data_IF_019105746132
#
_entry.id   IF_019105746132
#
_cell.length_a   1.000
_cell.length_b   1.000
_cell.length_c   1.000
_cell.angle_alpha   90.00
_cell.angle_beta   90.00
_cell.angle_gamma   90.00
#
_symmetry.space_group_name_H-M   'P 1'
#
loop_
_entity.id
_entity.type
_entity.pdbx_description
1 polymer ?
#
# COMPACT_ATOMS: atom_id res chain seq x y z
N UNK A 1 -14.41 17.34 -0.46
CA UNK A 1 -14.11 17.18 -0.88
C UNK A 1 -12.98 17.85 -1.50
N UNK A 2 -11.70 17.49 -1.59
CA UNK A 2 -10.60 18.80 -2.63
C UNK A 2 -11.23 18.80 -3.85
N UNK A 3 -11.64 18.28 -4.84
CA UNK A 3 -12.33 18.07 -5.81
C UNK A 3 -13.66 17.85 -6.13
N UNK A 4 -14.91 18.39 -6.04
CA UNK A 4 -15.85 18.41 -5.83
C UNK A 4 -16.49 17.21 -7.11
N UNK A 5 -16.03 17.43 -8.30
CA UNK A 5 -16.05 16.21 -9.60
C UNK A 5 -15.37 15.28 -9.45
N UNK A 6 -14.65 14.96 -8.85
CA UNK A 6 -13.71 13.71 -8.44
C UNK A 6 -14.69 12.64 -8.59
N UNK A 7 -14.74 11.81 -9.67
CA UNK A 7 -15.66 10.51 -9.79
C UNK A 7 -15.15 9.18 -9.10
N UNK A 8 -15.20 8.66 -8.40
CA UNK A 8 -14.51 7.37 -7.52
C UNK A 8 -15.70 6.10 -8.39
N UNK A 9 -14.86 5.24 -9.29
CA UNK A 9 -15.15 3.97 -10.03
C UNK A 9 -15.17 3.23 -8.73
N UNK A 10 -16.17 2.03 -8.63
CA UNK A 10 -16.11 0.64 -7.63
C UNK A 10 -15.78 -0.32 -8.76
N UNK A 11 -14.83 -1.04 -8.72
CA UNK A 11 -13.95 -1.53 -9.35
C UNK A 11 -15.22 -3.20 -8.94
N UNK A 12 -15.23 -4.48 -9.88
CA UNK A 12 -16.20 -5.14 -9.49
C UNK A 12 -15.75 -5.87 -8.01
N UNK A 13 -17.07 -6.17 -7.75
CA UNK A 13 -16.94 -7.08 -6.41
C UNK A 13 -16.02 -8.02 -6.29
N UNK A 14 -15.36 -8.49 -7.26
CA UNK A 14 -14.28 -9.53 -7.81
C UNK A 14 -13.06 -9.20 -7.53
N UNK A 15 -11.90 -9.69 -6.78
CA UNK A 15 -10.65 -9.87 -6.65
C UNK A 15 -9.93 -10.68 -6.92
N UNK A 16 -10.18 -11.56 -7.31
CA UNK A 16 -9.40 -12.70 -8.10
C UNK A 16 -8.14 -12.62 -7.94
N UNK A 17 -7.62 -13.96 -7.71
CA UNK A 17 -5.96 -13.83 -7.58
C UNK A 17 -5.90 -15.26 -8.34
N UNK A 18 -4.60 -15.00 -9.43
CA UNK A 18 -4.65 -16.01 -10.87
C UNK A 18 -3.67 -16.66 -10.27
N UNK A 19 -3.56 -18.08 -10.12
CA UNK A 19 -2.44 -19.28 -10.19
C UNK A 19 -2.17 -19.69 -11.41
N UNK A 20 -1.39 -20.38 -11.31
CA UNK A 20 -0.80 -21.38 -12.17
C UNK A 20 -1.46 -22.85 -12.33
N UNK A 21 -2.45 -22.95 -11.11
CA UNK A 21 -3.50 -24.45 -10.95
C UNK A 21 -4.88 -24.16 -10.80
N UNK A 22 -5.12 -22.62 -10.54
CA UNK A 22 -6.66 -22.09 -10.95
C UNK A 22 -6.22 -20.83 -10.39
N UNK A 23 -7.84 -20.33 -10.24
CA UNK A 23 -7.96 -18.78 -9.81
C UNK A 23 -8.55 -18.91 -8.46
N UNK A 24 -8.16 -17.96 -7.34
CA UNK A 24 -9.21 -18.04 -6.06
C UNK A 24 -9.78 -16.44 -6.30
N UNK A 25 -11.22 -16.64 -5.85
CA UNK A 25 -12.02 -15.21 -5.82
C UNK A 25 -12.77 -15.01 -4.18
N UNK A 26 -12.54 -13.46 -4.37
CA UNK A 26 -13.16 -13.19 -2.88
C UNK A 26 -14.29 -12.79 -3.40
N UNK A 27 -15.18 -12.76 -4.21
CA UNK A 27 -16.49 -12.31 -4.91
C UNK A 27 -17.25 -12.53 -3.78
N UNK A 28 -18.07 -11.90 -3.05
CA UNK A 28 -19.43 -11.98 -2.59
C UNK A 28 -19.01 -12.25 -1.19
N UNK A 29 -17.56 -12.13 -0.34
CA UNK A 29 -17.64 -11.78 1.09
C UNK A 29 -19.07 -11.22 0.94
N UNK A 30 -19.13 -11.49 2.68
CA UNK A 30 -20.15 -10.67 3.07
C UNK A 30 -19.43 -9.98 4.78
N UNK A 31 -20.28 -9.06 5.35
CA UNK A 31 -19.66 -8.21 6.38
C UNK A 31 -19.49 -9.05 7.85
N UNK A 32 -19.30 -10.80 7.66
CA UNK A 32 -19.15 -11.23 8.80
C UNK A 32 -18.24 -12.05 8.75
N UNK A 33 -17.50 -11.60 9.65
CA UNK A 33 -15.34 -12.20 9.11
C UNK A 33 -15.66 -14.03 9.27
N UNK A 34 -16.46 -14.63 10.56
CA UNK A 34 -16.25 -15.65 10.93
C UNK A 34 -17.31 -16.07 9.81
N UNK A 35 -18.13 -15.82 9.15
CA UNK A 35 -18.67 -16.62 7.55
C UNK A 35 -17.74 -16.41 6.36
N UNK A 36 -17.31 -15.18 6.66
CA UNK A 36 -15.68 -15.20 5.52
C UNK A 36 -15.32 -16.20 5.32
N UNK A 37 -14.48 -16.66 6.84
CA UNK A 37 -13.58 -17.79 7.18
C UNK A 37 -14.37 -19.01 6.47
N UNK A 38 -15.64 -19.38 6.63
CA UNK A 38 -16.14 -20.47 6.41
C UNK A 38 -16.66 -20.32 4.91
N UNK A 39 -17.19 -19.28 4.28
CA UNK A 39 -17.29 -19.21 3.00
C UNK A 39 -15.71 -19.44 2.08
N UNK A 40 -14.87 -19.07 2.35
CA UNK A 40 -13.21 -18.89 1.63
C UNK A 40 -13.39 -20.19 2.13
N UNK A 41 -13.38 -20.96 3.12
CA UNK A 41 -13.17 -22.50 3.06
C UNK A 41 -13.80 -23.35 2.30
N UNK A 42 -14.97 -23.03 2.03
CA UNK A 42 -15.75 -23.97 1.31
C UNK A 42 -15.98 -23.50 -0.39
N UNK A 43 -14.96 -22.59 -0.87
CA UNK A 43 -14.99 -22.05 -1.78
C UNK A 43 -13.54 -22.56 -2.57
N UNK A 44 -12.73 -22.39 -1.64
CA UNK A 44 -11.49 -22.71 -1.91
C UNK A 44 -10.88 -23.88 -2.44
N UNK A 45 -9.99 -24.44 -2.94
CA UNK A 45 -9.15 -25.52 -3.09
C UNK A 45 -7.76 -25.63 -1.67
N UNK A 46 -8.12 -24.17 -1.41
CA UNK A 46 -6.85 -23.74 -0.76
C UNK A 46 -6.77 -24.12 1.16
N UNK A 47 -7.91 -24.01 1.50
CA UNK A 47 -8.11 -24.53 3.04
C UNK A 47 -9.40 -25.22 3.26
N UNK A 48 -8.57 -26.28 3.30
CA UNK A 48 -9.69 -27.77 3.44
C UNK A 48 -9.52 -27.58 4.74
N UNK A 49 -10.97 -27.92 5.41
CA UNK A 49 -11.67 -28.31 6.67
C UNK A 49 -10.56 -29.03 7.96
N UNK A 50 -9.35 -29.78 7.53
CA UNK A 50 -8.37 -30.05 8.15
C UNK A 50 -7.39 -29.63 7.95
N UNK A 51 -7.06 -28.57 7.28
CA UNK A 51 -5.87 -27.48 7.92
C UNK A 51 -6.74 -26.74 8.72
N UNK A 52 -8.08 -25.90 8.78
CA UNK A 52 -8.30 -25.00 9.67
C UNK A 52 -8.22 -25.80 11.11
N UNK A 53 -8.73 -27.10 11.02
CA UNK A 53 -8.29 -27.97 12.68
C UNK A 53 -7.15 -27.79 13.00
N UNK A 54 -5.79 -27.54 12.27
CA UNK A 54 -4.84 -27.59 13.01
C UNK A 54 -4.38 -25.71 13.06
N UNK A 55 -5.32 -24.99 12.76
CA UNK A 55 -5.02 -23.49 13.01
C UNK A 55 -5.11 -22.75 14.61
N UNK A 56 -4.02 -22.53 15.33
CA UNK A 56 -4.16 -21.73 16.49
C UNK A 56 -5.67 -20.94 16.52
N UNK A 57 -6.56 -21.33 16.76
CA UNK A 57 -8.08 -20.72 16.92
C UNK A 57 -7.97 -19.18 17.74
N UNK A 58 -7.62 -19.61 19.00
CA UNK A 58 -7.20 -18.32 19.98
C UNK A 58 -6.55 -17.35 19.60
N UNK A 59 -5.38 -17.72 18.73
CA UNK A 59 -4.46 -16.93 18.43
C UNK A 59 -5.12 -15.66 17.01
N UNK A 60 -5.49 -16.91 16.54
CA UNK A 60 -6.69 -16.30 14.91
C UNK A 60 -7.86 -15.57 15.23
N UNK A 61 -8.46 -15.45 16.00
CA UNK A 61 -9.56 -14.89 16.99
C UNK A 61 -8.73 -12.96 17.53
N UNK A 62 -7.54 -13.07 17.77
CA UNK A 62 -6.81 -12.10 18.07
C UNK A 62 -6.61 -11.31 16.87
N UNK A 63 -6.43 -12.24 15.51
CA UNK A 63 -6.32 -11.28 14.31
C UNK A 63 -7.63 -10.52 14.08
N UNK A 64 -8.51 -10.85 14.37
CA UNK A 64 -9.98 -10.08 14.48
C UNK A 64 -10.42 -9.26 15.32
N UNK A 65 -9.21 -8.53 16.67
CA UNK A 65 -8.71 -7.86 17.64
C UNK A 65 -8.09 -6.53 17.02
N UNK A 66 -8.38 -5.63 16.13
CA UNK A 66 -6.99 -4.67 16.46
C UNK A 66 -7.48 -3.35 17.42
N UNK A 67 -6.64 -3.01 17.77
CA UNK A 67 -6.33 -1.62 18.92
C UNK A 67 -4.82 -1.49 18.15
N UNK A 68 -4.78 -0.08 17.90
CA UNK A 68 -3.57 0.52 17.28
C UNK A 68 -2.24 0.65 18.40
N UNK A 69 -2.63 0.99 19.39
CA UNK A 69 -1.01 0.84 20.50
C UNK A 69 -1.17 -0.72 21.21
N UNK A 70 -1.91 -1.33 21.89
CA UNK A 70 -1.98 -2.67 22.12
C UNK A 70 -1.56 -3.60 20.92
N UNK A 71 -1.69 -3.57 19.72
CA UNK A 71 -1.21 -4.41 18.58
C UNK A 71 -0.13 -4.11 18.34
N UNK A 72 0.43 -2.53 18.40
CA UNK A 72 1.99 -2.56 17.86
C UNK A 72 2.66 -2.60 19.16
N UNK A 73 2.39 -2.27 20.79
CA UNK A 73 2.92 -2.87 21.40
C UNK A 73 3.35 -4.23 22.15
N UNK A 74 2.42 -4.99 21.51
CA UNK A 74 2.51 -6.59 21.08
C UNK A 74 3.18 -7.37 20.13
N UNK A 75 3.28 -6.47 19.02
CA UNK A 75 3.24 -7.89 18.00
C UNK A 75 4.57 -6.88 16.54
N UNK A 76 5.08 -5.80 16.92
CA UNK A 76 5.65 -5.03 16.03
C UNK A 76 7.24 -5.26 16.60
N UNK A 77 7.47 -6.17 17.18
CA UNK A 77 8.74 -6.49 17.41
C UNK A 77 8.87 -8.15 16.71
N UNK A 78 7.62 -8.53 16.43
CA UNK A 78 7.36 -9.46 16.09
C UNK A 78 7.79 -9.94 14.08
N UNK A 79 8.07 -10.81 13.79
CA UNK A 79 7.80 -11.09 12.34
C UNK A 79 6.36 -11.51 11.66
N UNK A 80 5.99 -10.81 10.99
CA UNK A 80 4.86 -11.52 10.14
C UNK A 80 4.79 -12.98 9.85
N UNK A 81 5.83 -13.57 9.44
CA UNK A 81 6.39 -14.47 9.28
C UNK A 81 6.32 -15.47 10.68
N UNK A 82 6.92 -15.01 11.54
CA UNK A 82 6.92 -16.41 12.72
C UNK A 82 5.43 -15.99 13.44
N UNK A 83 4.54 -15.08 13.57
CA UNK A 83 3.52 -15.17 13.95
C UNK A 83 2.61 -16.15 12.98
N UNK A 84 2.64 -15.86 11.95
CA UNK A 84 1.69 -17.00 11.06
C UNK A 84 2.32 -18.32 11.23
N UNK A 85 3.54 -18.72 11.80
CA UNK A 85 4.11 -20.05 11.71
C UNK A 85 3.28 -20.27 13.43
N UNK A 86 3.37 -19.22 14.62
CA UNK A 86 2.62 -19.68 15.97
C UNK A 86 1.04 -20.08 15.52
N UNK A 87 0.75 -19.82 14.35
CA UNK A 87 -1.08 -19.86 14.04
C UNK A 87 -0.89 -20.78 13.47
N UNK A 88 0.09 -21.83 13.25
CA UNK A 88 -0.33 -22.94 12.71
C UNK A 88 -0.58 -22.65 10.94
N UNK A 89 -0.67 -21.34 10.59
CA UNK A 89 -1.20 -20.86 9.59
C UNK A 89 -0.88 -21.46 7.95
N UNK A 90 -2.54 -23.32 7.33
CA UNK A 90 -1.48 -23.59 6.20
C UNK A 90 -1.07 -23.17 5.09
N UNK A 91 0.57 -23.49 4.98
CA UNK A 91 1.42 -23.21 4.11
C UNK A 91 1.01 -22.39 2.39
N UNK A 92 0.04 -23.64 2.24
CA UNK A 92 -0.73 -23.31 0.39
C UNK A 92 -1.51 -21.85 1.14
N UNK A 93 -2.43 -21.72 1.82
CA UNK A 93 -2.81 -20.81 2.17
C UNK A 93 -2.49 -19.23 2.48
N UNK A 94 -1.23 -19.41 3.16
CA UNK A 94 -0.18 -18.60 3.31
C UNK A 94 0.39 -17.59 1.93
N UNK A 95 0.46 -18.35 1.13
CA UNK A 95 0.76 -18.19 -0.23
C UNK A 95 0.23 -17.99 -1.37
N UNK A 96 -1.26 -18.33 -1.23
CA UNK A 96 -2.29 -17.77 -2.09
C UNK A 96 -2.74 -16.87 -1.21
N UNK A 97 -3.77 -16.52 -0.14
CA UNK A 97 -4.34 -15.45 -0.08
C UNK A 97 -3.35 -14.33 1.07
N UNK A 98 -2.65 -15.29 1.73
CA UNK A 98 -1.57 -13.45 2.47
C UNK A 98 -0.26 -13.19 1.66
N UNK A 99 0.16 -13.74 1.10
CA UNK A 99 1.10 -13.21 0.37
C UNK A 99 0.96 -12.30 -0.36
N UNK A 100 -0.50 -11.84 -0.85
CA UNK A 100 -0.62 -11.10 -2.23
C UNK A 100 -0.78 -9.97 -1.27
N UNK A 101 -1.12 -9.99 0.15
CA UNK A 101 -1.61 -8.73 0.79
C UNK A 101 -0.19 -8.25 1.79
N UNK A 102 0.59 -9.28 1.68
CA UNK A 102 1.70 -8.67 2.43
C UNK A 102 3.01 -8.30 1.83
N UNK A 103 3.12 -8.40 0.08
CA UNK A 103 3.54 -8.08 -0.55
C UNK A 103 3.14 -6.54 -1.19
N UNK A 104 2.03 -6.29 -0.87
CA UNK A 104 1.30 -5.07 -1.29
C UNK A 104 1.56 -4.41 -0.46
N UNK A 105 2.07 -4.11 0.68
CA UNK A 105 2.96 -3.62 1.62
C UNK A 105 4.25 -3.23 1.45
N UNK A 106 4.83 -3.89 0.35
CA UNK A 106 6.58 -4.05 -0.20
C UNK A 106 7.45 -4.43 0.37
N UNK A 107 7.25 -5.52 1.84
CA UNK A 107 7.76 -6.69 2.23
C UNK A 107 7.35 -7.66 2.19
N UNK A 108 8.25 -8.58 2.08
CA UNK A 108 8.24 -10.28 2.91
C UNK A 108 7.66 -10.27 3.75
N UNK A 109 6.92 -11.27 4.44
CA UNK A 109 6.66 -11.44 5.61
C UNK A 109 7.41 -12.31 6.43
N UNK A 110 8.83 -11.92 5.69
CA UNK A 110 10.14 -12.32 6.72
C UNK A 110 10.39 -10.90 7.89
N UNK A 111 10.24 -10.16 6.67
CA UNK A 111 10.86 -8.64 7.07
C UNK A 111 9.98 -7.34 7.59
N UNK A 112 8.20 -7.72 7.41
CA UNK A 112 7.25 -7.39 7.61
C UNK A 112 7.08 -7.52 9.45
N UNK A 113 6.77 -6.75 10.04
CA UNK A 113 6.11 -6.67 11.11
C UNK A 113 4.81 -7.39 11.50
N UNK A 114 4.17 -8.42 12.44
CA UNK A 114 3.46 -9.08 13.07
C UNK A 114 1.94 -7.81 13.24
N UNK A 115 2.23 -6.64 13.79
CA UNK A 115 1.76 -5.62 13.93
C UNK A 115 1.20 -5.05 12.51
N UNK A 116 2.21 -4.18 11.73
CA UNK A 116 1.66 -4.30 10.41
C UNK A 116 0.40 -4.85 9.26
N UNK A 117 0.96 -6.76 9.45
CA UNK A 117 -0.04 -7.56 9.39
C UNK A 117 -1.10 -7.50 9.70
N UNK A 118 -1.10 -7.21 10.77
CA UNK A 118 -2.87 -7.00 11.71
C UNK A 118 -3.76 -5.79 11.45
N UNK A 119 -2.86 -5.19 11.05
CA UNK A 119 -3.44 -3.46 11.06
C UNK A 119 -3.91 -3.51 9.35
N UNK A 120 -3.25 -4.69 8.63
CA UNK A 120 -3.62 -4.67 7.10
C UNK A 120 -4.51 -5.65 6.41
N UNK A 121 -4.61 -6.56 7.61
CA UNK A 121 -5.93 -7.55 7.57
C UNK A 121 -7.19 -6.75 8.54
N UNK A 122 -7.08 -6.13 9.31
CA UNK A 122 -8.00 -5.04 9.86
C UNK A 122 -8.59 -4.47 9.13
N UNK A 123 -7.27 -3.59 8.22
CA UNK A 123 -8.27 -2.53 6.85
C UNK A 123 -8.71 -3.01 6.17
N UNK A 124 -8.33 -4.09 5.80
CA UNK A 124 -9.40 -5.19 4.31
C UNK A 124 -10.27 -5.63 4.72
N UNK A 125 -10.29 -6.30 6.10
CA UNK A 125 -11.38 -7.01 6.62
C UNK A 125 -12.18 -6.80 7.66
N UNK A 126 -11.86 -6.46 8.55
CA UNK A 126 -12.95 -6.25 9.59
C UNK A 126 -12.98 -4.53 9.90
N UNK A 127 -12.33 -3.53 9.41
CA UNK A 127 -12.65 -2.41 9.50
C UNK A 127 -13.36 -1.50 8.73
N UNK A 128 -13.87 -2.23 7.54
CA UNK A 128 -14.81 -1.55 6.71
C UNK A 128 -16.14 -2.55 6.62
N UNK A 129 -17.04 -1.96 6.30
CA UNK A 129 -18.63 -2.69 6.32
C UNK A 129 -18.92 -3.36 5.02
N UNK A 130 -17.47 -2.99 3.69
CA UNK A 130 -18.17 -3.24 2.45
C UNK A 130 -17.50 -4.38 2.08
N UNK A 131 -16.30 -4.59 3.39
CA UNK A 131 -15.42 -6.22 2.64
C UNK A 131 -14.26 -5.13 1.94
N UNK A 132 -13.48 -6.36 0.84
CA UNK A 132 -13.01 -5.72 -0.33
C UNK A 132 -13.01 -5.15 -1.37
N UNK A 133 -13.67 -3.67 -1.44
CA UNK A 133 -14.20 -3.06 -2.27
C UNK A 133 -13.47 -1.64 -1.79
N UNK A 134 -12.23 -1.91 -2.69
CA UNK A 134 -12.10 -0.65 -2.93
C UNK A 134 -12.57 0.92 -4.47
N UNK A 135 -12.58 1.85 -4.02
CA UNK A 135 -12.78 2.94 -4.82
C UNK A 135 -11.61 3.22 -5.37
N UNK A 136 -11.28 3.74 -6.71
CA UNK A 136 -9.99 4.18 -7.46
C UNK A 136 -10.75 5.51 -7.46
N UNK A 137 -9.88 6.82 -8.19
CA UNK A 137 -10.32 7.51 -8.82
C UNK A 137 -10.56 7.61 -10.08
N UNK A 138 -11.54 8.00 -10.94
CA UNK A 138 -11.68 7.85 -12.21
C UNK A 138 -10.59 8.52 -13.25
N UNK A 139 -9.63 9.80 -12.59
CA UNK A 139 -8.50 10.27 -13.51
C UNK A 139 -7.52 10.33 -12.59
N UNK A 140 -6.04 10.86 -13.34
CA UNK A 140 -4.87 10.26 -12.79
C UNK A 140 -4.59 11.66 -11.29
N UNK A 141 -4.23 11.37 -10.51
CA UNK A 141 -3.77 11.83 -8.99
C UNK A 141 -3.42 12.67 -9.47
N UNK A 142 -2.51 13.02 -10.54
CA UNK A 142 -1.78 14.57 -10.68
C UNK A 142 -3.60 15.95 -11.04
N UNK A 143 -4.18 15.20 -11.65
CA UNK A 143 -5.26 16.12 -11.99
C UNK A 143 -6.95 16.04 -11.07
N UNK A 144 -7.03 15.00 -10.68
CA UNK A 144 -8.00 14.52 -9.21
C UNK A 144 -7.89 14.96 -8.27
N UNK A 145 -6.50 14.57 -7.83
CA UNK A 145 -6.50 15.19 -6.25
C UNK A 145 -4.73 16.14 -5.87
N UNK A 146 -3.46 16.40 -6.81
CA UNK A 146 -2.82 17.18 -6.71
C UNK A 146 -2.90 18.12 -6.97
N UNK A 147 -3.27 18.91 -8.13
CA UNK A 147 -3.71 19.92 -8.37
C UNK A 147 -4.85 20.62 -7.72
N UNK A 148 -6.30 19.93 -7.77
CA UNK A 148 -7.10 21.18 -6.73
C UNK A 148 -6.51 20.99 -5.15
N UNK A 149 -5.88 19.68 -4.94
CA UNK A 149 -4.92 20.73 -3.76
C UNK A 149 -4.33 21.96 -3.74
N UNK A 150 -3.55 21.69 -4.67
CA UNK A 150 -2.50 22.75 -4.42
C UNK A 150 -3.53 23.91 -4.93
N UNK A 151 -4.63 23.96 -5.49
CA UNK A 151 -5.50 25.10 -5.93
C UNK A 151 -6.05 25.82 -4.35
N UNK A 152 -6.26 24.51 -3.56
CA UNK A 152 -7.02 24.89 -1.86
C UNK A 152 -5.97 25.49 -1.21
N UNK A 153 -5.02 24.94 -1.39
CA UNK A 153 -3.46 25.45 -0.23
C UNK A 153 -2.88 26.78 -0.61
N UNK A 154 -3.41 27.03 -1.69
CA UNK A 154 -2.85 28.77 -2.06
C UNK A 154 -4.22 29.45 -2.04
N UNK A 155 -5.29 28.87 -2.12
CA UNK A 155 -6.27 29.52 -1.32
C UNK A 155 -5.96 29.78 -0.02
N UNK A 156 -5.91 29.50 0.91
CA UNK A 156 -5.18 29.28 2.19
C UNK A 156 -4.55 29.93 2.60
N UNK A 157 -3.44 30.63 1.91
CA UNK A 157 -2.06 31.29 2.24
C UNK A 157 -0.67 30.81 2.13
N UNK A 158 -1.09 29.34 1.92
CA UNK A 158 0.21 28.27 1.79
C UNK A 158 1.15 28.58 0.06
N UNK A 159 2.42 28.76 0.46
CA UNK A 159 3.20 29.11 -0.67
C UNK A 159 3.92 27.05 -1.25
N UNK A 160 3.28 26.97 -2.73
CA UNK A 160 4.37 25.73 -3.04
C UNK A 160 5.23 26.14 -4.10
N UNK A 161 6.54 25.60 -3.81
CA UNK A 161 7.56 26.12 -4.79
C UNK A 161 8.11 24.58 -5.22
N UNK A 162 8.05 24.63 -6.39
CA UNK A 162 7.91 23.46 -7.24
C UNK A 162 9.66 23.19 -7.82
N UNK A 163 10.77 22.39 -8.05
CA UNK A 163 11.87 22.41 -8.29
C UNK A 163 12.78 22.95 -7.57
N UNK A 164 12.23 22.91 -6.42
CA UNK A 164 13.50 22.94 -5.12
C UNK A 164 13.95 22.10 -4.13
N UNK A 165 14.36 21.82 -3.97
CA UNK A 165 15.40 20.52 -3.63
C UNK A 165 15.83 21.12 -2.15
N UNK A 166 15.40 20.98 -0.77
CA UNK A 166 16.54 21.21 0.38
C UNK A 166 17.22 20.47 0.73
N UNK A 167 18.23 21.31 1.46
CA UNK A 167 19.54 20.38 1.47
C UNK A 167 20.23 20.24 2.96
N UNK A 168 19.96 20.99 3.69
CA UNK A 168 20.10 20.84 5.25
C UNK A 168 19.20 21.69 5.80
N UNK A 169 19.24 22.05 7.42
CA UNK A 169 18.44 22.68 7.70
C UNK A 169 19.33 23.28 9.54
N UNK A 170 19.82 24.53 9.24
CA UNK A 170 20.23 25.09 10.23
C UNK A 170 19.37 26.12 11.20
N UNK A 171 19.70 25.94 12.38
CA UNK A 171 19.48 26.86 13.16
C UNK A 171 19.77 28.33 13.94
N UNK A 172 19.46 29.34 13.46
CA UNK A 172 20.16 30.23 14.05
C UNK A 172 19.58 31.34 14.85
N UNK A 173 20.05 32.28 15.17
CA UNK A 173 19.43 33.18 16.71
C UNK A 173 18.05 33.44 16.64
N UNK A 174 17.64 33.49 18.13
CA UNK A 174 16.35 33.88 18.23
C UNK A 174 15.18 32.32 17.82
N UNK A 175 15.95 31.33 17.38
CA UNK A 175 14.98 30.24 17.45
C UNK A 175 14.49 29.85 16.15
N UNK A 176 14.61 30.36 14.99
CA UNK A 176 14.21 30.46 13.85
C UNK A 176 15.03 29.60 12.71
N UNK A 177 14.45 28.37 12.22
CA UNK A 177 15.26 27.65 11.32
C UNK A 177 15.51 28.28 10.03
N UNK A 178 16.44 27.94 9.27
CA UNK A 178 17.31 28.16 8.17
C UNK A 178 16.92 27.00 7.29
N UNK A 179 16.34 26.92 5.92
CA UNK A 179 16.11 25.53 5.37
C UNK A 179 16.84 26.00 4.02
N UNK A 180 18.31 25.57 4.14
CA UNK A 180 19.27 25.44 2.54
C UNK A 180 18.66 24.70 1.85
N UNK A 181 18.28 25.25 0.39
CA UNK A 181 18.00 24.68 -0.46
C UNK A 181 19.01 24.72 -1.58
N UNK A 182 18.80 24.19 -3.11
CA UNK A 182 19.69 24.74 -4.15
C UNK A 182 19.24 25.54 -4.69
N UNK A 183 18.47 26.50 -4.31
CA UNK A 183 18.21 27.67 -4.77
C UNK A 183 18.52 28.98 -3.23
N UNK A 184 17.83 30.08 -3.43
CA UNK A 184 17.50 30.64 -2.26
C UNK A 184 17.32 30.00 -0.69
N UNK A 185 17.63 30.35 0.28
CA UNK A 185 17.12 29.74 1.59
C UNK A 185 15.96 30.33 2.25
N UNK A 186 15.29 29.31 2.84
CA UNK A 186 14.33 29.78 3.55
C UNK A 186 14.34 29.75 5.24
N UNK A 187 13.66 30.74 5.09
CA UNK A 187 13.48 30.72 7.12
C UNK A 187 11.70 30.86 7.51
N UNK A 188 12.19 29.52 8.65
CA UNK A 188 10.40 29.22 9.45
C UNK A 188 10.74 29.19 10.72
N UNK A 189 9.51 29.39 11.52
CA UNK A 189 9.72 29.14 12.89
C UNK A 189 9.17 27.47 13.12
N UNK A 190 8.91 27.19 12.26
CA UNK A 190 8.75 25.54 12.07
C UNK A 190 9.08 24.50 11.09
N UNK A 191 9.50 23.46 11.26
CA UNK A 191 10.24 22.77 9.98
C UNK A 191 9.19 21.53 9.87
N UNK A 192 8.41 21.05 9.17
CA UNK A 192 8.42 19.29 9.03
C UNK A 192 8.99 18.46 7.59
N UNK A 193 9.76 18.11 8.07
CA UNK A 193 10.33 16.94 7.10
C UNK A 193 9.69 15.72 6.22
N UNK A 194 8.76 16.02 5.88
CA UNK A 194 8.25 15.16 4.98
C UNK A 194 8.50 14.15 3.44
N UNK A 195 10.14 14.72 3.83
CA UNK A 195 10.19 13.44 2.52
C UNK A 195 10.22 11.96 2.43
N UNK A 196 10.45 11.82 2.00
CA UNK A 196 11.36 9.97 1.61
C UNK A 196 12.41 9.58 2.78
N UNK A 197 12.51 8.19 3.08
CA UNK A 197 13.86 8.32 4.14
C UNK A 197 15.04 8.63 3.79
N UNK A 198 15.36 8.38 2.54
CA UNK A 198 17.25 8.76 2.08
C UNK A 198 16.93 10.08 1.68
N UNK A 199 15.93 11.00 1.86
CA UNK A 199 15.92 12.10 2.12
C UNK A 199 16.61 13.05 3.10
N UNK A 200 15.18 12.50 4.14
CA UNK A 200 15.80 12.69 5.70
C UNK A 200 16.59 12.54 6.20
N UNK A 201 17.15 11.36 5.82
CA UNK A 201 18.88 10.87 6.27
C UNK A 201 19.95 12.22 5.59
N UNK A 202 19.28 12.31 4.10
CA UNK A 202 20.40 13.13 3.81
C UNK A 202 20.45 14.52 4.16
N UNK A 203 19.36 15.23 4.50
CA UNK A 203 18.66 16.89 5.21
C UNK A 203 19.26 16.72 6.98
N UNK A 204 19.54 15.56 7.69
CA UNK A 204 19.20 15.48 8.88
C UNK A 204 20.81 15.39 9.08
N UNK A 205 21.76 14.47 8.20
CA UNK A 205 23.21 14.36 7.96
C UNK A 205 23.36 15.75 7.76
N UNK A 206 23.33 16.06 6.76
CA UNK A 206 24.02 17.68 6.88
C UNK A 206 23.66 19.10 7.02
N UNK A 207 22.61 19.07 7.76
CA UNK A 207 22.23 20.21 9.11
C UNK A 207 23.19 20.28 10.04
N UNK A 208 22.95 21.04 10.85
CA UNK A 208 23.78 21.91 12.08
C UNK A 208 22.80 21.90 13.02
N UNK A 209 23.34 22.20 14.10
CA UNK A 209 22.17 22.71 15.31
C UNK A 209 21.23 21.72 15.56
N UNK A 210 21.36 20.48 15.03
CA UNK A 210 20.25 18.81 15.37
C UNK A 210 20.65 18.32 16.26
N UNK A 211 21.22 18.80 17.23
CA UNK A 211 21.78 18.33 18.22
C UNK A 211 21.23 17.05 19.61
N UNK A 212 20.21 16.78 19.50
CA UNK A 212 19.55 15.47 20.05
C UNK A 212 20.33 14.18 19.39
N UNK A 213 20.86 13.58 19.94
CA UNK A 213 21.78 12.89 19.46
C UNK A 213 21.25 11.51 19.32
N UNK A 214 20.19 11.29 20.49
CA UNK A 214 18.93 10.28 20.20
C UNK A 214 17.94 10.20 18.99
N UNK A 215 17.61 11.10 18.69
CA UNK A 215 17.06 11.78 17.46
C UNK A 215 17.32 11.26 15.91
N UNK A 216 18.64 11.83 16.41
CA UNK A 216 19.57 11.49 15.12
C UNK A 216 19.85 10.01 15.14
N UNK A 217 20.05 9.32 15.82
CA UNK A 217 20.22 7.29 15.66
C UNK A 217 18.76 7.15 15.38
N UNK A 218 18.32 7.45 15.24
CA UNK A 218 16.11 7.22 15.29
C UNK A 218 16.08 7.46 13.79
N UNK A 219 16.44 8.41 13.62
CA UNK A 219 16.46 9.03 12.14
C UNK A 219 17.59 7.96 10.60
N UNK A 220 18.87 7.63 11.47
CA UNK A 220 19.74 6.91 10.70
C UNK A 220 19.21 5.60 10.83
N UNK A 221 18.02 5.11 12.11
CA UNK A 221 17.68 3.46 12.23
C UNK A 221 17.08 3.31 10.83
N UNK A 222 16.13 4.37 10.39
CA UNK A 222 15.26 4.22 9.30
C UNK A 222 15.26 3.26 8.43
N UNK A 223 14.87 2.52 7.63
CA UNK A 223 15.26 1.79 6.86
C UNK A 223 13.98 2.12 5.39
N UNK A 224 14.53 1.60 4.02
CA UNK A 224 13.49 1.49 2.92
C UNK A 224 13.35 0.30 3.12
N UNK A 225 11.60 0.10 2.27
CA UNK A 225 11.33 -0.91 2.07
C UNK A 225 11.60 -1.65 0.88
N UNK A 226 11.93 -2.62 0.58
CA UNK A 226 12.12 -3.67 -0.53
C UNK A 226 12.18 -2.72 -2.05
N UNK A 227 12.66 -2.84 -2.97
CA UNK A 227 12.13 -2.53 -4.13
C UNK A 227 11.16 -3.27 -4.65
N UNK A 228 10.45 -2.12 -5.76
CA UNK A 228 9.24 -2.63 -6.58
C UNK A 228 9.18 -1.96 -7.52
N UNK A 229 8.88 -2.71 -9.01
CA UNK A 229 8.56 -2.76 -10.06
C UNK A 229 7.50 -2.17 -10.38
N UNK A 230 6.35 -0.79 -11.41
CA UNK A 230 5.56 -1.19 -12.22
C UNK A 230 5.61 -1.27 -13.50
N UNK A 231 5.25 -1.96 -14.72
CA UNK A 231 5.63 -1.59 -16.08
C UNK A 231 3.97 -1.39 -16.59
N UNK A 232 4.05 -0.44 -17.10
CA UNK A 232 2.80 0.06 -17.89
C UNK A 232 3.02 -0.43 -19.14
N UNK A 233 2.13 -1.17 -19.76
CA UNK A 233 1.98 -1.39 -21.24
C UNK A 233 0.66 -1.00 -21.95
N UNK A 234 0.89 -0.41 -23.22
CA UNK A 234 -0.27 -0.07 -24.02
C UNK A 234 -0.02 -1.11 -25.50
N UNK A 235 -0.82 -2.07 -25.06
CA UNK A 235 -1.50 -3.16 -26.02
C UNK A 235 -1.54 -2.36 -27.63
N UNK A 236 -1.23 -3.20 -29.04
CA UNK A 236 -2.17 -3.32 -29.96
C UNK A 236 -3.36 -3.90 -30.35
N UNK A 237 -3.33 -4.23 -29.52
CA UNK A 237 -5.16 -5.10 -29.34
C UNK A 237 -5.85 -5.24 -27.63
N UNK A 238 -7.16 -5.58 -27.92
CA UNK A 238 -8.09 -5.37 -26.44
C UNK A 238 -7.77 -6.51 -25.24
N UNK A 239 -7.48 -6.47 -24.33
CA UNK A 239 -7.82 -7.31 -23.24
C UNK A 239 -8.84 -8.42 -23.51
N UNK A 240 -9.02 -9.67 -23.47
CA UNK A 240 -9.83 -10.44 -23.85
C UNK A 240 -11.26 -10.18 -22.51
N UNK A 241 -12.29 -9.94 -23.60
CA UNK A 241 -13.29 -9.61 -22.57
C UNK A 241 -13.78 -10.23 -21.35
N UNK A 242 -14.29 -10.33 -20.15
CA UNK A 242 -14.67 -10.48 -19.14
C UNK A 242 -13.50 -10.53 -18.39
N UNK A 243 -12.42 -10.35 -18.23
CA UNK A 243 -11.29 -10.12 -17.15
C UNK A 243 -11.25 -9.29 -16.01
N UNK A 244 -11.01 -8.98 -15.02
CA UNK A 244 -11.26 -8.68 -13.56
C UNK A 244 -10.30 -7.23 -14.11
N UNK A 245 -11.11 -6.06 -14.07
CA UNK A 245 -10.06 -5.03 -13.80
C UNK A 245 -8.58 -5.13 -13.02
N UNK A 246 -9.14 -5.60 -11.79
CA UNK A 246 -8.05 -5.52 -10.99
C UNK A 246 -7.79 -7.65 -10.50
N UNK A 247 -6.18 -7.91 -10.71
CA UNK A 247 -5.78 -8.89 -9.95
C UNK A 247 -4.91 -9.23 -9.51
N UNK A 248 -5.00 -9.90 -8.22
CA UNK A 248 -3.56 -9.90 -7.33
C UNK A 248 -3.27 -11.53 -8.50
N UNK A 249 -1.96 -11.86 -7.60
CA UNK A 249 -0.97 -13.27 -8.49
C UNK A 249 -0.54 -13.80 -7.66
N UNK A 250 -0.35 -14.98 -7.79
CA UNK A 250 0.28 -15.55 -6.75
C UNK A 250 0.98 -17.19 -7.35
N UNK A 251 2.31 -17.29 -7.18
CA UNK A 251 3.35 -18.05 -7.69
C UNK A 251 3.31 -18.18 -9.35
N UNK A 252 3.59 -16.93 -9.64
CA UNK A 252 3.83 -16.18 -10.87
C UNK A 252 4.86 -15.38 -11.32
N UNK A 253 5.90 -16.06 -10.59
CA UNK A 253 7.36 -14.89 -10.12
C UNK A 253 7.33 -14.26 -9.26
N UNK A 254 7.86 -12.82 -9.96
CA UNK A 254 8.28 -11.41 -9.22
C UNK A 254 6.61 -11.20 -9.26
N UNK A 255 5.58 -11.57 -9.96
CA UNK A 255 4.42 -10.93 -10.64
C UNK A 255 3.77 -10.83 -9.48
N UNK A 256 2.93 -9.67 -8.76
CA UNK A 256 1.96 -9.84 -7.93
C UNK A 256 0.54 -9.52 -7.80
N UNK A 257 0.72 -8.42 -9.03
CA UNK A 257 -1.14 -7.94 -9.70
C UNK A 257 -0.54 -7.60 -11.02
N UNK A 258 -2.14 -7.45 -11.99
CA UNK A 258 -2.32 -7.01 -12.86
C UNK A 258 -3.36 -6.27 -13.09
N UNK A 259 -3.17 -4.72 -13.71
CA UNK A 259 -4.29 -3.79 -13.55
C UNK A 259 -4.76 -3.84 -15.44
N UNK A 260 -6.24 -3.73 -15.35
CA UNK A 260 -6.86 -3.52 -16.55
C UNK A 260 -6.95 -1.57 -16.59
N UNK A 261 -6.14 -0.41 -16.96
CA UNK A 261 -6.25 0.87 -16.67
C UNK A 261 -6.90 1.02 -17.32
N UNK A 262 -7.42 0.86 -18.19
CA UNK A 262 -8.57 1.83 -18.96
C UNK A 262 -9.90 1.26 -18.32
N UNK A 263 -9.92 0.66 -17.31
CA UNK A 263 -11.15 0.63 -16.87
C UNK A 263 -11.22 1.12 -15.53
N UNK A 264 -9.59 1.80 -14.82
CA UNK A 264 -9.79 2.64 -13.68
C UNK A 264 -9.25 4.27 -14.02
N UNK A 265 -8.87 4.16 -15.22
CA UNK A 265 -8.59 5.73 -15.47
C UNK A 265 -8.93 6.88 -16.62
N UNK A 266 -10.10 7.30 -16.57
CA UNK A 266 -10.52 8.05 -17.86
C UNK A 266 -9.56 8.31 -18.98
N UNK A 267 -7.94 8.94 -19.11
CA UNK A 267 -6.98 8.73 -20.08
C UNK A 267 -6.56 7.79 -20.84
N UNK A 268 -6.41 6.77 -19.90
CA UNK A 268 -6.45 5.42 -20.42
C UNK A 268 -7.46 4.57 -20.99
N UNK A 269 -8.74 4.77 -20.41
CA UNK A 269 -9.53 4.64 -21.30
C UNK A 269 -10.29 4.96 -22.69
N UNK A 270 -9.47 6.82 -23.11
CA UNK A 270 -9.54 7.44 -24.01
C UNK A 270 -8.80 7.17 -24.75
N UNK A 271 -8.23 6.54 -24.24
CA UNK A 271 -6.32 5.75 -25.78
C UNK A 271 -6.89 4.29 -26.16
N UNK A 272 -7.35 3.58 -24.99
CA UNK A 272 -7.86 2.68 -25.74
C UNK A 272 -8.42 2.52 -26.72
N UNK A 273 -10.14 3.46 -26.27
CA UNK A 273 -11.08 3.64 -27.07
C UNK A 273 -9.99 3.82 -28.69
N UNK A 274 -9.53 5.36 -28.07
CA UNK A 274 -9.04 5.75 -29.91
C UNK A 274 -8.29 4.46 -30.67
N UNK A 275 -7.35 3.98 -30.15
CA UNK A 275 -6.94 3.05 -30.80
C UNK A 275 -7.29 1.55 -30.85
N UNK A 276 -7.99 1.06 -30.29
CA UNK A 276 -8.80 -0.57 -30.32
C UNK A 276 -7.78 -1.16 -29.30
N UNK A 277 -7.09 -0.37 -28.78
CA UNK A 277 -6.05 -1.11 -28.18
C UNK A 277 -6.27 -1.76 -26.64
N UNK A 278 -5.52 -1.81 -25.32
CA UNK A 278 -5.70 -1.91 -24.01
C UNK A 278 -4.15 -1.28 -22.71
N UNK A 279 -4.90 -0.84 -22.02
CA UNK A 279 -3.46 -0.13 -21.34
C UNK A 279 -3.48 -1.23 -19.99
N UNK A 280 -2.37 -1.83 -19.41
CA UNK A 280 -2.26 -2.74 -18.83
C UNK A 280 -1.32 -2.46 -17.74
N UNK A 281 -1.26 -2.50 -16.73
CA UNK A 281 -0.13 -2.28 -15.76
C UNK A 281 0.32 -3.56 -14.82
N UNK A 282 1.33 -3.77 -14.70
CA UNK A 282 1.86 -5.43 -13.79
C UNK A 282 2.87 -4.69 -13.08
N UNK A 283 2.67 -5.51 -12.23
CA UNK A 283 3.07 -4.87 -10.90
C UNK A 283 4.03 -6.06 -10.00
N UNK A 284 5.09 -5.68 -9.55
CA UNK A 284 6.27 -6.66 -8.63
C UNK A 284 6.60 -5.72 -7.56
N UNK A 285 6.67 -6.39 -6.18
CA UNK A 285 6.49 -5.52 -5.10
C UNK A 285 7.51 -6.49 -4.07
N UNK A 286 8.51 -6.26 -3.10
CA UNK A 286 8.98 -6.52 -2.59
C UNK A 286 10.07 -7.62 -2.97
N UNK A 287 10.78 -7.35 -4.11
CA UNK A 287 11.80 -7.21 -5.02
C UNK A 287 12.80 -7.90 -4.35
N UNK A 288 13.79 -8.80 -4.42
CA UNK A 288 14.67 -9.20 -3.42
C UNK A 288 15.88 -7.89 -3.92
N UNK A 289 17.22 -7.58 -2.72
CA UNK A 289 17.50 -6.74 -3.10
C UNK A 289 18.67 -7.64 -3.95
#
# INVERSE_FOLDING_TARGET
RVDPELGFLKPTDDYPILTPTGNESFAGLTHAPLFNVAKLTWRTETLGIRDLMKVNVPAALAMLRFDFGATYAAFDQVTAGAYLDALNFPPLARQRLLHVFAHSCFNPQADMSAADLLQMLHFYFTANHDGLVFDVADRPFSRGIFQPLGVLLERLGAGIRMGVSARALERRDGDRWVVETDQEPLTADLVVLATEVPGVKAIVGASRGLDDADWRRQVDSLRVTNAFAVWRLWLDRPVARGRAGFAGTAGVGPLDNISVYENLEDESRAWATRTGGSVVELHAYALPA
#
